data_IF_615932138957
#
_entry.id   IF_615932138957
#
_cell.length_a   1.000
_cell.length_b   1.000
_cell.length_c   1.000
_cell.angle_alpha   90.00
_cell.angle_beta   90.00
_cell.angle_gamma   90.00
#
_symmetry.space_group_name_H-M   'P 1'
#
loop_
_entity.id
_entity.type
_entity.pdbx_description
1 polymer ?
#
# COMPACT_ATOMS: atom_id res chain seq x y z
N UNK A 1 -27.66 -23.33 -8.51
CA UNK A 1 -26.74 -22.13 -8.72
C UNK A 1 -25.14 -22.24 -10.27
N UNK A 2 -25.55 -23.46 -10.65
CA UNK A 2 -24.63 -23.72 -11.78
C UNK A 2 -24.56 -22.97 -13.04
N UNK A 3 -25.62 -22.40 -13.42
CA UNK A 3 -25.81 -21.38 -14.99
C UNK A 3 -25.67 -19.71 -14.05
N UNK A 4 -25.82 -19.47 -13.02
CA UNK A 4 -25.37 -18.02 -12.89
C UNK A 4 -24.25 -17.64 -13.17
N UNK A 5 -24.22 -16.64 -14.16
CA UNK A 5 -22.74 -15.88 -14.46
C UNK A 5 -22.21 -15.14 -13.69
N UNK A 6 -20.88 -15.65 -13.44
CA UNK A 6 -20.21 -14.75 -12.20
C UNK A 6 -20.39 -13.04 -12.05
N UNK A 7 -20.47 -12.84 -13.25
CA UNK A 7 -20.57 -11.20 -13.63
C UNK A 7 -21.83 -11.14 -12.84
N UNK A 8 -23.35 -11.80 -12.85
CA UNK A 8 -24.31 -11.64 -11.30
C UNK A 8 -23.59 -12.06 -10.01
N UNK A 9 -22.83 -12.64 -9.85
CA UNK A 9 -22.33 -13.44 -8.08
C UNK A 9 -21.32 -12.20 -7.80
N UNK A 10 -20.82 -11.55 -8.85
CA UNK A 10 -20.11 -10.60 -8.48
C UNK A 10 -21.12 -9.42 -8.14
N UNK A 11 -22.37 -9.14 -8.63
CA UNK A 11 -23.03 -7.91 -8.36
C UNK A 11 -23.85 -8.40 -7.32
N UNK A 12 -24.38 -9.88 -7.07
CA UNK A 12 -24.86 -9.71 -5.54
C UNK A 12 -23.79 -9.31 -4.31
N UNK A 13 -22.35 -9.82 -4.41
CA UNK A 13 -21.68 -9.67 -3.55
C UNK A 13 -21.55 -7.82 -2.98
N UNK A 14 -21.33 -7.14 -4.66
CA UNK A 14 -21.33 -5.58 -4.19
C UNK A 14 -22.68 -5.11 -3.73
N UNK A 15 -23.93 -5.91 -3.70
CA UNK A 15 -24.92 -5.14 -2.79
C UNK A 15 -24.88 -5.71 -1.33
N UNK A 16 -23.96 -6.35 -1.17
CA UNK A 16 -23.86 -6.95 0.55
C UNK A 16 -23.40 -5.41 1.27
N UNK A 17 -24.15 -5.62 2.43
CA UNK A 17 -23.67 -4.41 3.46
C UNK A 17 -22.40 -4.36 4.41
N UNK A 18 -21.65 -5.95 4.90
CA UNK A 18 -20.42 -5.90 5.49
C UNK A 18 -19.88 -7.13 4.76
N UNK A 19 -18.96 -6.53 5.17
CA UNK A 19 -17.56 -7.46 4.51
C UNK A 19 -17.87 -8.79 4.80
N UNK A 20 -18.28 -9.27 6.11
CA UNK A 20 -18.95 -10.39 6.71
C UNK A 20 -19.66 -10.97 6.22
N UNK A 21 -20.26 -10.42 5.83
CA UNK A 21 -21.74 -10.93 5.04
C UNK A 21 -20.97 -11.44 3.31
N UNK A 22 -19.98 -10.57 2.93
CA UNK A 22 -19.29 -11.24 1.51
C UNK A 22 -18.94 -12.00 1.83
N UNK A 23 -17.50 -12.09 3.25
CA UNK A 23 -17.00 -13.78 3.14
C UNK A 23 -17.93 -14.61 3.63
N UNK A 24 -19.17 -14.73 4.14
CA UNK A 24 -20.14 -15.76 4.11
C UNK A 24 -20.39 -15.86 3.05
N UNK A 25 -20.92 -15.25 1.79
CA UNK A 25 -21.25 -15.50 0.81
C UNK A 25 -20.09 -16.05 -0.11
N UNK A 26 -19.22 -15.69 -0.17
CA UNK A 26 -17.64 -16.44 -0.95
C UNK A 26 -17.51 -17.65 -0.65
N UNK A 27 -17.64 -18.14 1.11
CA UNK A 27 -17.50 -19.09 1.51
C UNK A 27 -18.18 -20.55 1.57
N UNK A 28 -19.88 -20.11 0.98
CA UNK A 28 -20.77 -20.91 0.67
C UNK A 28 -20.08 -22.06 -0.10
N UNK A 29 -19.45 -21.83 -1.65
CA UNK A 29 -19.84 -22.81 -3.04
C UNK A 29 -18.26 -22.63 -2.56
N UNK A 30 -17.66 -23.65 -3.67
CA UNK A 30 -15.97 -24.10 -3.88
C UNK A 30 -15.88 -23.11 -5.38
N UNK A 31 -17.24 -23.18 -6.28
CA UNK A 31 -17.22 -22.16 -7.60
C UNK A 31 -17.28 -21.11 -7.22
N UNK A 32 -17.69 -20.38 -6.22
CA UNK A 32 -17.85 -19.02 -5.64
C UNK A 32 -16.31 -18.29 -5.49
N UNK A 33 -16.28 -19.39 -4.21
CA UNK A 33 -14.89 -19.20 -3.90
C UNK A 33 -13.68 -19.27 -5.14
N UNK A 34 -13.71 -20.01 -6.09
CA UNK A 34 -13.19 -19.70 -7.07
C UNK A 34 -13.06 -18.80 -7.74
N UNK A 35 -14.38 -18.37 -8.15
CA UNK A 35 -14.61 -17.35 -9.03
C UNK A 35 -14.37 -15.27 -8.42
N UNK A 36 -14.30 -16.18 -7.26
CA UNK A 36 -13.93 -14.18 -6.59
C UNK A 36 -12.52 -14.71 -5.94
N UNK A 37 -11.74 -15.54 -6.65
CA UNK A 37 -10.15 -14.93 -5.90
C UNK A 37 -9.41 -14.08 -6.17
N UNK A 38 -10.31 -13.46 -7.42
CA UNK A 38 -9.83 -11.94 -7.67
C UNK A 38 -10.37 -10.70 -7.23
N UNK A 39 -12.07 -11.09 -6.99
CA UNK A 39 -13.01 -9.83 -6.74
C UNK A 39 -12.52 -10.11 -4.93
N UNK A 40 -12.33 -10.92 -4.09
CA UNK A 40 -12.03 -11.10 -2.76
C UNK A 40 -11.12 -9.88 -2.50
N UNK A 41 -10.19 -9.50 -3.56
CA UNK A 41 -9.21 -8.36 -3.38
C UNK A 41 -9.92 -7.19 -3.38
N UNK A 42 -10.83 -6.78 -4.41
CA UNK A 42 -11.63 -5.66 -4.61
C UNK A 42 -12.62 -5.35 -3.10
N UNK A 43 -13.20 -6.41 -2.98
CA UNK A 43 -14.14 -6.45 -1.32
C UNK A 43 -13.24 -6.59 -0.32
N UNK A 44 -11.79 -7.21 -0.20
CA UNK A 44 -10.78 -6.78 0.67
C UNK A 44 -10.56 -5.57 1.09
N UNK A 45 -9.99 -4.75 -0.42
CA UNK A 45 -10.06 -3.39 -0.01
C UNK A 45 -11.06 -2.65 -0.32
N UNK A 46 -12.10 -2.70 -0.03
CA UNK A 46 -13.18 -2.08 -0.53
C UNK A 46 -13.61 -1.59 1.53
N UNK A 47 -13.66 -2.92 2.51
CA UNK A 47 -14.12 -3.06 3.53
C UNK A 47 -12.57 -2.87 4.32
N UNK A 48 -11.49 -3.57 4.15
CA UNK A 48 -10.71 -3.33 5.11
C UNK A 48 -9.40 -2.69 4.71
N UNK A 49 -9.58 -2.15 3.62
CA UNK A 49 -8.48 -1.22 2.47
C UNK A 49 -7.19 -1.06 3.28
N UNK A 50 -6.81 -0.16 3.93
CA UNK A 50 -5.61 -0.22 4.66
C UNK A 50 -5.01 -1.20 5.14
N UNK A 51 -5.70 -2.48 6.14
CA UNK A 51 -5.41 -3.76 6.44
C UNK A 51 -5.06 -4.77 5.35
N UNK A 52 -5.55 -4.75 4.61
CA UNK A 52 -5.14 -5.28 3.00
C UNK A 52 -3.86 -4.86 2.27
N UNK A 53 -3.58 -3.76 2.14
CA UNK A 53 -2.11 -3.30 2.20
C UNK A 53 -1.53 -3.92 2.83
N UNK A 54 -2.10 -3.44 4.08
CA UNK A 54 -0.77 -4.35 5.41
C UNK A 54 -0.45 -5.75 5.09
N UNK A 55 -1.21 -6.09 4.93
CA UNK A 55 -0.98 -7.58 4.28
C UNK A 55 -0.70 -8.10 2.96
N UNK A 56 -0.73 -7.45 2.04
CA UNK A 56 -0.04 -7.13 0.83
C UNK A 56 1.47 -7.01 1.01
N UNK A 57 1.89 -6.39 1.35
CA UNK A 57 3.19 -6.17 2.32
C UNK A 57 3.62 -7.16 2.50
N UNK A 58 3.17 -7.49 3.99
CA UNK A 58 3.88 -8.54 4.53
C UNK A 58 4.00 -10.02 3.76
N UNK A 59 3.13 -10.20 2.72
CA UNK A 59 3.14 -11.19 2.45
C UNK A 59 3.80 -11.01 0.87
N UNK A 60 4.62 -10.22 0.82
CA UNK A 60 5.71 -9.63 -0.56
C UNK A 60 4.71 -9.86 -2.13
N UNK A 61 3.20 -9.64 -1.79
CA UNK A 61 2.36 -9.56 -2.92
C UNK A 61 2.57 -8.18 -3.73
N UNK A 62 3.59 -8.04 -4.43
CA UNK A 62 3.56 -6.79 -5.42
C UNK A 62 2.54 -6.02 -6.36
N UNK A 63 1.91 -7.25 -6.73
CA UNK A 63 0.55 -6.88 -7.70
C UNK A 63 -0.45 -6.46 -7.30
N UNK A 64 -0.60 -7.05 -5.67
CA UNK A 64 -1.75 -6.49 -4.94
C UNK A 64 -1.21 -5.62 -4.26
N UNK A 65 -0.48 -4.89 -4.19
CA UNK A 65 0.20 -3.42 -3.24
C UNK A 65 -0.13 -2.57 -4.19
N UNK A 66 0.28 -2.84 -6.03
CA UNK A 66 0.39 -2.04 -6.81
C UNK A 66 -1.26 -1.79 -7.09
N UNK A 67 -2.07 -2.78 -7.15
CA UNK A 67 -3.36 -2.72 -6.96
C UNK A 67 -4.17 -2.03 -6.11
N UNK A 68 -3.50 -2.17 -4.89
CA UNK A 68 -4.05 -1.28 -3.62
C UNK A 68 -3.75 0.20 -3.88
N UNK A 69 -2.97 0.94 -4.60
CA UNK A 69 -2.37 1.89 -4.83
C UNK A 69 -2.70 3.03 -5.37
N UNK A 70 -3.04 1.82 -6.82
CA UNK A 70 -4.03 2.61 -7.77
C UNK A 70 -5.44 2.39 -7.76
N UNK A 71 -5.86 1.47 -7.25
CA UNK A 71 -7.17 1.35 -7.04
C UNK A 71 -7.90 3.23 -5.78
N UNK A 72 -6.94 3.07 -5.20
CA UNK A 72 -7.22 3.95 -4.10
C UNK A 72 -7.80 2.97 -3.14
N UNK A 73 -7.17 2.63 -1.82
CA UNK A 73 -7.78 2.16 -0.92
C UNK A 73 -9.24 2.88 -0.76
N UNK A 74 -10.42 1.70 -0.51
CA UNK A 74 -12.01 2.42 -0.35
C UNK A 74 -11.72 2.57 0.99
N UNK A 75 -10.90 3.82 1.58
CA UNK A 75 -10.85 4.00 2.80
C UNK A 75 -12.12 4.57 3.87
N UNK A 76 -12.37 4.14 4.33
CA UNK A 76 -13.82 4.73 4.83
C UNK A 76 -13.88 6.04 5.85
N UNK A 77 -14.83 6.89 5.43
CA UNK A 77 -14.67 8.29 5.74
C UNK A 77 -14.34 8.13 6.99
N UNK A 78 -13.14 9.21 7.12
CA UNK A 78 -12.47 9.10 8.62
C UNK A 78 -11.12 8.03 8.60
N UNK A 79 -10.59 7.48 7.94
CA UNK A 79 -9.52 6.64 8.10
C UNK A 79 -8.23 7.62 7.30
N UNK A 80 -7.25 7.41 8.59
CA UNK A 80 -6.32 8.32 7.83
C UNK A 80 -5.28 7.32 7.12
N UNK A 81 -5.59 7.59 5.62
CA UNK A 81 -4.75 7.00 4.60
C UNK A 81 -3.70 7.04 4.25
N UNK A 82 -2.96 7.96 4.93
CA UNK A 82 -1.24 8.20 5.46
C UNK A 82 -0.93 7.36 6.78
N UNK A 83 -1.52 7.06 7.66
CA UNK A 83 -1.08 5.88 8.41
C UNK A 83 -0.66 4.74 8.23
N UNK A 84 -2.05 4.26 7.32
CA UNK A 84 -1.73 2.89 6.47
C UNK A 84 -0.70 2.56 5.58
N UNK A 85 -0.83 4.12 4.79
CA UNK A 85 1.02 4.04 3.87
C UNK A 85 2.37 4.19 4.40
N UNK A 86 2.14 4.48 5.64
CA UNK A 86 3.39 5.18 6.66
C UNK A 86 3.97 3.42 7.22
N UNK A 87 2.86 3.07 7.27
CA UNK A 87 2.88 1.65 8.32
C UNK A 87 3.34 0.56 7.32
N UNK A 88 2.79 0.69 5.86
CA UNK A 88 3.11 -0.21 4.88
C UNK A 88 4.77 -0.19 4.72
N UNK A 89 4.92 1.37 4.30
CA UNK A 89 6.06 1.58 4.10
C UNK A 89 7.41 1.10 5.12
N UNK A 90 7.10 1.63 6.57
CA UNK A 90 8.02 0.43 7.67
C UNK A 90 7.54 -0.68 7.24
N UNK A 91 7.17 -1.34 7.59
CA UNK A 91 7.24 -2.55 6.94
C UNK A 91 7.39 -3.33 5.65
N UNK A 92 7.54 -2.39 5.20
CA UNK A 92 8.63 -2.86 3.89
C UNK A 92 9.56 -3.03 3.83
N UNK A 93 10.08 -2.09 4.77
CA UNK A 93 11.67 -1.86 5.18
C UNK A 93 12.36 -3.22 6.27
N UNK A 94 11.45 -3.63 7.79
CA UNK A 94 11.76 -4.22 8.41
C UNK A 94 11.83 -5.61 7.57
N UNK A 95 10.96 -6.27 7.07
CA UNK A 95 10.90 -7.29 5.93
C UNK A 95 11.90 -7.12 4.29
N UNK A 96 13.11 -6.05 4.53
CA UNK A 96 13.94 -6.12 3.48
C UNK A 96 13.40 -6.14 2.37
N UNK A 97 12.11 -5.99 2.07
CA UNK A 97 11.30 -6.15 0.44
C UNK A 97 11.85 -4.80 -0.29
N UNK A 98 12.92 -4.83 -0.85
CA UNK A 98 13.02 -3.72 -1.43
C UNK A 98 12.27 -3.40 -2.63
N UNK A 99 11.79 -4.33 -3.27
CA UNK A 99 11.12 -4.07 -4.24
C UNK A 99 9.44 -3.64 -4.47
N UNK A 100 9.03 -3.68 -2.72
CA UNK A 100 7.70 -3.17 -2.78
C UNK A 100 8.20 -2.09 -1.99
N UNK A 101 9.31 -1.86 -1.30
CA UNK A 101 9.47 -0.70 -0.73
C UNK A 101 10.05 0.45 -1.72
N UNK A 102 9.98 0.25 -3.00
CA UNK A 102 10.28 0.70 -4.35
C UNK A 102 9.16 1.27 -4.77
N UNK A 103 7.75 0.53 -4.83
CA UNK A 103 6.48 0.69 -5.24
C UNK A 103 6.20 1.65 -4.27
N UNK A 104 6.12 1.47 -3.14
CA UNK A 104 5.58 2.22 -1.70
C UNK A 104 6.15 3.53 -1.89
N UNK A 105 7.44 4.23 -2.23
CA UNK A 105 8.13 5.04 -2.18
C UNK A 105 7.98 5.80 -3.57
N UNK A 106 7.63 5.06 -4.77
CA UNK A 106 6.97 5.80 -6.23
C UNK A 106 5.66 6.60 -5.92
N UNK A 107 4.99 6.56 -4.85
CA UNK A 107 3.44 6.70 -4.41
C UNK A 107 3.85 8.38 -4.27
N UNK A 108 2.82 9.14 -4.82
CA UNK A 108 2.91 10.91 -4.65
C UNK A 108 2.45 11.03 -3.19
N UNK A 109 1.54 10.20 -2.54
CA UNK A 109 1.01 10.12 -0.88
C UNK A 109 2.39 9.76 0.14
N UNK A 110 2.99 9.19 -0.44
CA UNK A 110 4.09 8.38 0.33
C UNK A 110 5.08 9.81 0.11
N UNK A 111 5.99 10.20 -0.98
CA UNK A 111 6.22 11.16 -1.03
C UNK A 111 5.71 12.48 -0.47
N UNK A 112 4.89 12.90 -0.56
CA UNK A 112 4.40 14.21 0.41
C UNK A 112 4.58 13.72 1.86
N UNK A 113 4.04 12.22 2.17
CA UNK A 113 4.03 11.99 3.93
C UNK A 113 5.85 12.37 4.05
N UNK A 114 6.48 11.83 3.59
CA UNK A 114 8.15 11.71 3.47
C UNK A 114 8.45 13.06 3.51
N UNK A 115 7.89 14.43 2.98
CA UNK A 115 8.64 15.64 2.95
C UNK A 115 8.06 16.02 3.91
N UNK A 116 6.67 16.20 3.97
CA UNK A 116 6.11 16.76 5.28
C UNK A 116 6.25 16.69 6.53
N UNK A 117 7.01 15.13 6.75
CA UNK A 117 7.36 14.62 8.10
C UNK A 117 8.99 14.41 8.28
N UNK A 118 9.83 15.16 9.11
CA UNK A 118 11.12 14.36 9.12
C UNK A 118 11.31 13.62 10.49
N UNK A 119 10.45 13.38 11.20
CA UNK A 119 10.43 12.21 11.82
C UNK A 119 10.44 10.89 10.95
N UNK A 120 9.47 10.67 10.57
CA UNK A 120 9.21 9.10 9.80
C UNK A 120 10.02 9.38 8.88
N UNK A 121 10.94 10.66 8.13
CA UNK A 121 12.34 9.94 7.30
C UNK A 121 13.40 9.48 8.22
N UNK A 122 13.75 9.54 9.63
CA UNK A 122 14.75 9.82 10.43
C UNK A 122 14.44 8.21 10.74
N UNK A 123 12.83 8.03 11.08
CA UNK A 123 12.70 6.24 11.43
C UNK A 123 13.12 5.35 10.45
N UNK A 124 12.90 5.50 8.89
CA UNK A 124 13.02 4.49 7.93
C UNK A 124 14.09 4.95 7.79
N UNK A 125 15.26 5.58 7.94
CA UNK A 125 16.63 5.54 7.86
C UNK A 125 17.48 5.05 9.59
N UNK A 126 16.63 5.05 10.41
CA UNK A 126 17.62 4.00 11.08
C UNK A 126 16.78 3.02 11.31
N UNK A 127 15.93 2.69 10.67
CA UNK A 127 15.57 0.74 10.64
C UNK A 127 16.64 0.14 9.58
N UNK A 128 16.35 1.07 7.99
CA UNK A 128 17.47 0.71 7.04
C UNK A 128 19.01 0.35 7.88
N UNK A 129 19.77 1.52 8.57
CA UNK A 129 20.92 1.57 8.95
C UNK A 129 21.08 0.00 10.39
N UNK A 130 20.03 -0.18 10.99
CA UNK A 130 20.03 -1.20 12.36
C UNK A 130 20.28 -2.48 11.29
N UNK A 131 19.41 -2.55 10.12
CA UNK A 131 18.84 -4.06 9.36
C UNK A 131 19.85 -4.13 8.15
N UNK A 132 20.87 -3.30 8.31
CA UNK A 132 21.98 -3.43 7.60
C UNK A 132 21.36 -3.92 5.73
N UNK A 133 20.08 -2.79 5.70
CA UNK A 133 20.11 -2.48 4.02
C UNK A 133 20.03 -2.00 3.35
N UNK A 134 21.38 -2.21 3.06
CA UNK A 134 22.01 -1.24 1.33
C UNK A 134 21.81 -0.74 0.85
N UNK A 135 20.73 -1.80 -0.15
CA UNK A 135 19.96 -1.49 -1.17
C UNK A 135 18.93 -0.38 -0.38
N UNK A 136 18.13 -0.75 0.74
CA UNK A 136 16.79 0.40 1.20
C UNK A 136 17.33 1.67 1.13
N UNK A 137 18.75 1.37 2.19
CA UNK A 137 19.57 2.87 2.19
C UNK A 137 19.89 3.46 0.91
N UNK A 138 20.05 2.81 -0.35
CA UNK A 138 20.21 3.35 -0.98
C UNK A 138 19.01 4.10 -1.83
N UNK A 139 17.84 3.42 -1.91
CA UNK A 139 16.44 4.17 -2.43
C UNK A 139 16.14 5.63 -1.39
N UNK A 140 16.41 5.05 -0.49
CA UNK A 140 15.92 6.36 0.22
C UNK A 140 16.46 7.42 0.45
N UNK A 141 18.13 7.54 -0.09
CA UNK A 141 18.93 8.17 0.02
C UNK A 141 19.10 8.87 -1.26
N UNK A 142 18.68 8.45 -2.79
CA UNK A 142 18.46 8.70 -3.59
C UNK A 142 17.03 9.90 -3.72
N UNK A 143 16.22 9.26 -3.00
CA UNK A 143 14.25 10.29 -3.05
C UNK A 143 15.15 11.79 -2.35
N UNK A 144 16.34 11.85 -1.75
CA UNK A 144 17.00 13.08 -0.80
C UNK A 144 17.44 13.60 -2.25
N UNK A 145 18.53 13.13 -2.90
CA UNK A 145 19.01 13.99 -3.64
C UNK A 145 18.37 14.65 -5.03
N UNK A 146 17.60 14.34 -5.15
CA UNK A 146 15.96 14.48 -6.53
C UNK A 146 15.60 16.13 -5.16
N UNK A 147 16.10 16.30 -4.04
CA UNK A 147 15.17 17.53 -3.18
C UNK A 147 16.05 18.22 -3.11
N UNK A 148 17.44 18.12 -3.79
CA UNK A 148 18.50 19.12 -3.78
C UNK A 148 18.96 19.61 -4.71
N UNK A 149 17.70 20.92 -5.37
CA UNK A 149 18.20 21.60 -6.62
C UNK A 149 19.34 22.02 -6.45
N UNK A 150 20.27 22.25 -7.08
CA UNK A 150 22.04 23.21 -7.31
C UNK A 150 21.76 24.50 -7.56
N UNK A 151 20.32 25.05 -7.63
CA UNK A 151 20.29 26.31 -8.34
C UNK A 151 19.71 26.94 -6.65
N UNK A 152 19.93 26.72 -5.16
CA UNK A 152 19.27 27.31 -4.14
C UNK A 152 20.57 27.13 -3.40
N UNK A 153 21.96 26.52 -3.64
CA UNK A 153 23.12 26.95 -3.12
C UNK A 153 23.88 28.44 -3.50
N UNK A 154 23.69 28.85 -4.32
CA UNK A 154 24.45 30.42 -4.73
C UNK A 154 23.55 31.30 -4.34
N UNK A 155 22.47 31.36 -3.89
CA UNK A 155 22.10 33.02 -3.76
C UNK A 155 21.79 33.20 -1.98
N UNK A 156 23.06 32.02 -1.07
CA UNK A 156 22.98 32.15 0.43
C UNK A 156 24.71 32.48 0.56
N UNK A 157 25.29 32.38 -0.44
CA UNK A 157 27.09 32.58 -0.29
C UNK A 157 26.69 34.12 -0.58
N UNK A 158 26.26 35.00 -1.04
CA UNK A 158 25.94 36.76 -1.40
C UNK A 158 24.93 37.57 -0.80
N UNK A 159 24.58 37.40 0.69
CA UNK A 159 24.06 38.12 1.26
C UNK A 159 24.22 38.56 2.88
#
# INVERSE_FOLDING_TARGET
MDSLPNEVLMFIAECLPSAWDVLSFVQVNRKIHNAFHDFQHSVYNRYFGGISLLWAVREGEKRLVKKFLLAGPAWRPGTMKSMYLERALLQSIQISHAGITTILIQSDEIQDSLRSSAVLNRILIDFAVRGGYETILMILASMKVEEMDPGNVISQMDA
#
